data_IF_141683829562
#
_entry.id   IF_141683829562
#
_cell.length_a   1.000
_cell.length_b   1.000
_cell.length_c   1.000
_cell.angle_alpha   90.00
_cell.angle_beta   90.00
_cell.angle_gamma   90.00
#
_symmetry.space_group_name_H-M   'P 1'
#
loop_
_entity.id
_entity.type
_entity.pdbx_description
1 polymer ?
#
# COMPACT_ATOMS: atom_id res chain seq x y z
N UNK A 1 10.22 -14.49 -14.30
CA UNK A 1 9.06 -13.99 -14.53
C UNK A 1 9.27 -12.87 -13.48
N UNK A 2 9.43 -11.88 -13.16
CA UNK A 2 9.29 -11.17 -12.03
C UNK A 2 9.38 -9.75 -12.24
N UNK A 3 8.92 -9.20 -13.40
CA UNK A 3 8.85 -7.73 -14.10
C UNK A 3 7.58 -6.65 -13.47
N UNK A 4 7.35 -6.91 -12.59
CA UNK A 4 6.47 -5.53 -11.89
C UNK A 4 6.93 -5.61 -10.69
N UNK A 5 7.45 -6.19 -9.69
CA UNK A 5 7.52 -6.29 -8.14
C UNK A 5 9.29 -5.83 -8.30
N UNK A 6 9.76 -6.40 -9.05
CA UNK A 6 11.48 -5.41 -9.11
C UNK A 6 11.33 -3.79 -9.93
N UNK A 7 10.27 -3.72 -10.47
CA UNK A 7 10.68 -2.52 -11.07
C UNK A 7 9.53 -1.13 -9.72
N UNK A 8 8.40 -1.79 -9.29
CA UNK A 8 7.96 -1.09 -8.02
C UNK A 8 8.75 -1.31 -6.88
N UNK A 9 9.83 -2.16 -6.89
CA UNK A 9 10.75 -1.51 -5.57
C UNK A 9 12.01 -0.86 -6.32
N UNK A 10 12.22 -0.46 -6.89
CA UNK A 10 13.18 0.79 -7.47
C UNK A 10 12.77 1.70 -7.58
N UNK A 11 11.46 2.03 -6.78
CA UNK A 11 10.98 3.27 -6.75
C UNK A 11 11.15 3.77 -5.18
N UNK A 12 11.89 5.07 -5.87
CA UNK A 12 12.51 6.01 -4.44
C UNK A 12 11.13 6.17 -3.49
N UNK A 13 10.91 6.22 -2.47
CA UNK A 13 10.63 7.01 -1.46
C UNK A 13 10.30 8.21 -1.22
N UNK A 14 10.23 9.34 -1.96
CA UNK A 14 10.93 10.85 -1.90
C UNK A 14 9.94 11.29 -0.67
N UNK A 15 9.02 10.20 0.10
CA UNK A 15 8.32 11.29 0.98
C UNK A 15 9.13 11.34 2.27
N UNK A 16 8.89 12.59 3.49
CA UNK A 16 9.46 12.81 4.25
C UNK A 16 9.39 11.69 5.46
N UNK A 17 10.32 11.02 6.06
CA UNK A 17 10.59 9.99 7.13
C UNK A 17 9.61 10.18 8.63
N UNK A 18 9.62 11.38 8.93
CA UNK A 18 8.50 12.18 9.99
C UNK A 18 7.47 11.62 9.25
N UNK A 19 6.91 10.42 10.16
CA UNK A 19 5.06 10.70 9.36
C UNK A 19 4.94 9.11 8.37
N UNK A 20 6.08 8.22 8.38
CA UNK A 20 5.95 7.07 7.42
C UNK A 20 5.07 6.17 8.39
N UNK A 21 3.32 5.86 8.04
CA UNK A 21 2.82 4.90 9.37
C UNK A 21 2.54 4.13 8.05
N UNK A 22 2.66 4.05 6.76
CA UNK A 22 2.89 3.23 5.62
C UNK A 22 3.71 3.16 4.58
N UNK A 23 4.01 1.74 4.50
CA UNK A 23 5.39 1.81 2.92
C UNK A 23 4.65 1.99 2.14
N UNK A 24 5.44 2.77 0.85
CA UNK A 24 4.85 3.01 -0.33
C UNK A 24 4.73 1.79 -1.17
N UNK A 25 5.70 1.08 -0.98
CA UNK A 25 5.48 -0.38 -1.95
C UNK A 25 3.96 -1.53 -1.93
N UNK A 26 3.52 -1.49 -0.53
CA UNK A 26 2.73 -2.51 -0.28
C UNK A 26 1.46 -1.58 -0.13
N UNK A 27 1.10 -0.14 -0.21
CA UNK A 27 0.08 1.11 -0.31
C UNK A 27 0.06 0.91 -2.18
N UNK A 28 1.09 0.94 -3.13
CA UNK A 28 0.76 0.99 -4.36
C UNK A 28 0.56 0.00 -5.09
N UNK A 29 0.63 -1.54 -4.42
CA UNK A 29 0.17 -2.53 -5.07
C UNK A 29 -1.53 -2.92 -4.71
N UNK A 30 -1.91 -2.27 -3.46
CA UNK A 30 -2.74 -2.22 -2.99
C UNK A 30 -3.49 -0.98 -3.86
N UNK A 31 -3.63 -0.34 -4.60
CA UNK A 31 -4.01 0.53 -4.91
C UNK A 31 -4.22 0.11 -6.72
N UNK A 32 -2.71 -0.07 -7.65
CA UNK A 32 -3.13 -1.02 -8.49
C UNK A 32 -4.27 -1.92 -8.64
N UNK A 33 -4.08 -3.17 -7.35
CA UNK A 33 -4.82 -3.88 -6.88
C UNK A 33 -6.72 -3.56 -6.96
N UNK A 34 -6.92 -2.65 -6.59
CA UNK A 34 -7.90 -1.76 -6.62
C UNK A 34 -9.00 -1.06 -7.81
N UNK A 35 -7.50 -0.37 -8.68
CA UNK A 35 -8.00 -0.08 -10.19
C UNK A 35 -8.01 -1.12 -11.02
N UNK A 36 -7.44 -2.33 -10.42
CA UNK A 36 -7.61 -3.19 -11.89
C UNK A 36 -9.22 -3.80 -11.35
N UNK A 37 -9.70 -4.00 -9.94
CA UNK A 37 -10.94 -4.26 -9.61
C UNK A 37 -12.17 -3.76 -9.85
N UNK A 38 -12.08 -2.27 -11.00
CA UNK A 38 -12.85 -0.90 -10.88
C UNK A 38 -12.92 -0.15 -10.05
N UNK A 39 -12.35 -0.07 -9.42
CA UNK A 39 -12.63 0.65 -8.01
C UNK A 39 -11.59 1.92 -8.23
N UNK A 40 -11.91 2.48 -8.87
CA UNK A 40 -11.47 4.38 -9.64
C UNK A 40 -11.44 5.61 -8.91
N UNK A 41 -12.01 4.97 -7.84
CA UNK A 41 -11.65 6.73 -6.49
C UNK A 41 -11.14 5.92 -5.17
N UNK A 42 -10.69 6.88 -4.57
CA UNK A 42 -10.25 7.18 -3.27
C UNK A 42 -11.56 6.20 -2.61
N UNK A 43 -12.42 6.57 -2.04
CA UNK A 43 -13.37 5.89 -1.73
C UNK A 43 -13.65 4.30 -1.80
N UNK A 44 -13.39 4.24 -3.06
CA UNK A 44 -13.86 3.06 -3.49
C UNK A 44 -12.69 2.14 -3.15
N UNK A 45 -11.64 2.43 -3.15
CA UNK A 45 -10.08 1.76 -2.79
C UNK A 45 -10.13 1.52 -1.26
N UNK A 46 -10.23 2.76 -0.90
CA UNK A 46 -10.21 2.68 0.88
C UNK A 46 -11.23 1.23 1.31
N UNK A 47 -12.64 1.33 0.44
CA UNK A 47 -13.55 0.29 0.91
C UNK A 47 -12.55 -0.95 0.24
N UNK A 48 -12.45 -1.15 -0.88
CA UNK A 48 -11.54 -2.66 -1.36
C UNK A 48 -10.58 -2.87 -0.17
N UNK A 49 -9.66 -1.90 0.25
CA UNK A 49 -9.01 -2.31 1.31
C UNK A 49 -9.54 -2.47 2.81
N UNK A 50 -11.04 -2.11 3.64
CA UNK A 50 -11.58 -2.71 4.20
C UNK A 50 -12.10 -4.52 4.17
N UNK A 51 -12.92 -4.37 2.79
CA UNK A 51 -13.10 -5.76 2.40
C UNK A 51 -12.56 -6.89 2.14
N UNK A 52 -11.25 -6.62 1.86
CA UNK A 52 -9.76 -7.54 1.07
C UNK A 52 -9.12 -7.66 2.49
N UNK A 53 -9.31 -6.91 3.62
CA UNK A 53 -8.25 -6.66 4.28
C UNK A 53 -7.55 -7.66 5.27
N UNK A 54 -8.58 -8.96 5.42
CA UNK A 54 -7.43 -10.04 5.75
C UNK A 54 -6.78 -11.09 5.06
N UNK A 55 -7.34 -10.94 3.33
CA UNK A 55 -6.38 -11.57 2.50
C UNK A 55 -5.41 -10.58 1.76
N UNK A 56 -5.39 -9.63 2.66
CA UNK A 56 -4.53 -8.55 2.15
C UNK A 56 -3.72 -8.76 3.14
N UNK A 57 -3.54 -8.68 4.34
CA UNK A 57 -2.63 -9.04 5.60
C UNK A 57 -1.77 -10.09 5.45
N UNK A 58 -2.35 -11.46 4.65
CA UNK A 58 -1.89 -12.49 4.29
C UNK A 58 -0.91 -12.33 2.91
N UNK A 59 -0.98 -11.55 2.30
CA UNK A 59 -0.24 -11.57 1.01
C UNK A 59 0.81 -10.10 1.37
N UNK A 60 0.56 -9.16 1.75
CA UNK A 60 1.21 -8.04 1.62
C UNK A 60 1.02 -7.59 3.38
N UNK A 61 2.15 -8.20 3.93
CA UNK A 61 2.73 -7.96 5.76
C UNK A 61 2.80 -6.55 5.54
N UNK A 62 2.38 -5.71 5.86
CA UNK A 62 2.67 -4.13 6.38
C UNK A 62 3.03 -3.86 7.60
N UNK A 63 4.29 -3.60 7.33
CA UNK A 63 5.03 -3.67 8.74
C UNK A 63 4.82 -1.57 9.07
N UNK A 64 3.62 -1.63 10.16
CA UNK A 64 3.21 -0.08 10.54
C UNK A 64 4.48 0.47 11.17
N UNK A 65 4.47 1.44 10.62
CA UNK A 65 5.60 2.64 11.56
C UNK A 65 4.81 3.08 12.79
N UNK A 66 5.45 3.51 13.42
CA UNK A 66 5.07 4.37 14.67
C UNK A 66 4.31 5.35 14.55
N UNK A 67 3.30 5.77 15.02
CA UNK A 67 2.51 6.67 14.96
C UNK A 67 3.31 7.92 15.07
N UNK A 68 2.85 9.35 14.50
CA UNK A 68 3.49 10.45 14.51
C UNK A 68 2.92 10.65 15.36
N UNK A 69 2.09 10.41 16.33
CA UNK A 69 1.74 11.35 17.77
C UNK A 69 2.31 10.43 19.39
N UNK A 70 3.33 9.40 18.56
CA UNK A 70 4.00 9.28 19.79
C UNK A 70 5.86 8.97 19.63
N UNK A 71 6.11 10.34 18.96
CA UNK A 71 7.56 10.81 19.34
C UNK A 71 7.47 11.87 19.69
#
# INVERSE_FOLDING_TARGET
MNRLVHYLQQIEDYRHPKGKRHQLFPSLIIMIMAMTGGYTGLRTMARFGQIHRDRLKQYLPRPRGKAPSCQ
#
